data_IF_423268983895
#
_entry.id   IF_423268983895
#
_cell.length_a   1.000
_cell.length_b   1.000
_cell.length_c   1.000
_cell.angle_alpha   90.00
_cell.angle_beta   90.00
_cell.angle_gamma   90.00
#
_symmetry.space_group_name_H-M   'P 1'
#
loop_
_entity.id
_entity.type
_entity.pdbx_description
1 polymer ?
#
# COMPACT_ATOMS: atom_id res chain seq x y z
N UNK A 1 21.47 5.75 -10.72
CA UNK A 1 20.00 4.77 -11.90
C UNK A 1 19.64 6.21 -12.08
N UNK A 2 18.98 6.54 -13.12
CA UNK A 2 18.11 7.38 -13.53
C UNK A 2 16.30 6.64 -13.13
N UNK A 3 15.87 7.90 -11.84
CA UNK A 3 14.45 6.90 -11.64
C UNK A 3 13.23 7.31 -12.78
N UNK A 4 13.29 6.57 -13.19
CA UNK A 4 11.83 6.28 -14.02
C UNK A 4 10.56 6.02 -13.55
N UNK A 5 9.85 7.55 -12.62
CA UNK A 5 8.78 7.93 -12.35
C UNK A 5 7.95 7.46 -13.44
N UNK A 6 7.02 7.02 -14.01
CA UNK A 6 6.06 7.00 -15.08
C UNK A 6 5.31 8.23 -14.86
N UNK A 7 5.50 9.33 -15.86
CA UNK A 7 5.07 10.35 -16.21
C UNK A 7 3.32 10.12 -16.07
N UNK A 8 2.69 11.23 -15.19
CA UNK A 8 1.34 11.33 -15.39
C UNK A 8 0.33 10.90 -16.24
N UNK A 9 0.86 11.45 -17.28
CA UNK A 9 -0.02 10.91 -18.67
C UNK A 9 0.10 9.16 -19.12
N UNK A 10 0.98 9.12 -18.69
CA UNK A 10 1.47 7.53 -18.63
C UNK A 10 0.16 6.81 -17.83
N UNK A 11 -0.05 6.99 -16.52
CA UNK A 11 -1.08 6.70 -16.17
C UNK A 11 -2.93 6.84 -16.25
N UNK A 12 -3.11 7.34 -17.44
CA UNK A 12 -4.03 7.25 -18.44
C UNK A 12 -4.17 5.87 -19.10
N UNK A 13 -2.83 5.39 -19.97
CA UNK A 13 -2.76 4.08 -20.28
C UNK A 13 -2.09 2.84 -19.06
N UNK A 14 -1.82 3.11 -18.29
CA UNK A 14 -2.28 2.06 -17.21
C UNK A 14 -3.33 1.96 -16.33
N UNK A 15 -4.28 3.38 -15.99
CA UNK A 15 -5.73 3.01 -15.82
C UNK A 15 -6.99 2.97 -16.59
N UNK A 16 -6.35 2.33 -17.44
CA UNK A 16 -7.55 1.84 -18.60
C UNK A 16 -8.46 0.83 -18.02
N UNK A 17 -9.68 0.79 -19.22
CA UNK A 17 -10.30 -0.34 -18.45
C UNK A 17 -10.08 -1.46 -18.88
N UNK A 18 -9.58 -2.09 -19.21
CA UNK A 18 -8.52 -3.54 -19.29
C UNK A 18 -7.93 -3.78 -18.30
N UNK A 19 -7.27 -2.54 -17.16
CA UNK A 19 -6.43 -2.59 -16.44
C UNK A 19 -7.70 -3.09 -14.96
N UNK A 20 -8.96 -2.68 -15.05
CA UNK A 20 -9.89 -3.13 -14.66
C UNK A 20 -11.03 -4.78 -14.50
N UNK A 21 -10.28 -4.55 -16.11
CA UNK A 21 -10.69 -6.79 -16.02
C UNK A 21 -9.51 -6.97 -15.93
N UNK A 22 -8.09 -6.88 -15.66
CA UNK A 22 -6.80 -7.73 -15.45
C UNK A 22 -7.03 -7.79 -14.00
N UNK A 23 -7.23 -6.90 -13.00
CA UNK A 23 -7.20 -6.28 -11.58
C UNK A 23 -7.94 -5.98 -11.17
N UNK A 24 -9.82 -6.80 -11.18
CA UNK A 24 -10.65 -6.22 -10.66
C UNK A 24 -10.54 -5.81 -8.45
N UNK A 25 -10.50 -4.40 -8.77
CA UNK A 25 -10.44 -3.73 -7.30
C UNK A 25 -11.20 -4.30 -6.46
N UNK A 26 -12.30 -4.99 -6.56
CA UNK A 26 -13.23 -5.24 -5.54
C UNK A 26 -12.88 -6.74 -4.90
N UNK A 27 -12.72 -7.62 -5.47
CA UNK A 27 -12.10 -8.84 -5.66
C UNK A 27 -10.96 -9.24 -4.60
N UNK A 28 -9.82 -8.14 -5.59
CA UNK A 28 -8.39 -7.88 -5.00
C UNK A 28 -8.38 -8.01 -3.56
N UNK A 29 -9.44 -6.64 -2.88
CA UNK A 29 -8.97 -6.10 -1.77
C UNK A 29 -10.64 -6.25 -0.66
N UNK A 30 -11.51 -6.81 -1.33
CA UNK A 30 -12.62 -7.74 -0.56
C UNK A 30 -12.33 -8.17 1.07
N UNK A 31 -10.94 -9.65 0.17
CA UNK A 31 -10.93 -9.86 1.62
C UNK A 31 -10.12 -9.33 2.60
N UNK A 32 -9.41 -8.10 2.31
CA UNK A 32 -8.53 -7.11 3.41
C UNK A 32 -9.27 -5.79 3.70
N UNK A 33 -10.14 -5.27 2.96
CA UNK A 33 -10.36 -4.28 3.60
C UNK A 33 -11.75 -4.43 3.96
N UNK A 34 -12.51 -4.02 5.65
CA UNK A 34 -13.44 -3.96 6.28
C UNK A 34 -13.93 -2.46 6.29
N UNK A 35 -15.09 -2.45 7.06
CA UNK A 35 -15.99 -1.41 7.14
C UNK A 35 -15.00 -1.04 8.32
N UNK A 36 -15.75 0.66 8.57
CA UNK A 36 -14.51 1.72 9.53
C UNK A 36 -13.12 1.47 9.59
N UNK A 37 -12.43 0.88 8.86
CA UNK A 37 -11.08 0.16 8.64
C UNK A 37 -10.50 1.99 8.11
N UNK A 38 -9.28 2.72 8.40
CA UNK A 38 -8.38 3.43 7.59
C UNK A 38 -7.55 2.68 7.06
N UNK A 39 -7.58 2.75 5.27
CA UNK A 39 -6.38 2.18 4.67
C UNK A 39 -5.86 2.86 4.05
N UNK A 40 -4.29 2.93 3.22
CA UNK A 40 -3.52 3.79 2.70
C UNK A 40 -3.12 3.16 1.33
N UNK A 41 -3.51 3.63 0.30
CA UNK A 41 -3.00 3.57 -1.25
C UNK A 41 -1.75 3.91 -1.69
N UNK A 42 -0.78 3.40 -1.33
CA UNK A 42 0.73 4.14 -2.19
C UNK A 42 0.43 3.89 -3.02
N UNK A 43 1.13 4.96 -4.05
CA UNK A 43 1.34 5.09 -5.77
C UNK A 43 0.08 4.68 -5.98
N UNK A 44 -1.09 5.52 -5.45
CA UNK A 44 -2.45 5.81 -5.85
C UNK A 44 -2.73 6.39 -7.17
N UNK A 45 -1.82 6.80 -7.84
CA UNK A 45 -2.22 7.22 -9.61
C UNK A 45 -3.98 7.98 -9.44
N UNK A 46 -4.35 7.44 -10.50
CA UNK A 46 -5.85 8.41 -10.52
C UNK A 46 -6.68 7.25 -9.75
N UNK A 47 -6.48 7.04 -8.71
CA UNK A 47 -7.32 6.50 -7.46
C UNK A 47 -8.50 4.99 -7.55
N UNK A 48 -7.73 3.86 -9.01
CA UNK A 48 -8.68 3.20 -8.85
C UNK A 48 -8.66 2.06 -7.96
N UNK A 49 -7.63 1.99 -7.12
CA UNK A 49 -8.02 1.18 -5.71
C UNK A 49 -8.31 2.04 -4.82
N UNK A 50 -8.07 3.42 -4.15
CA UNK A 50 -8.52 3.88 -3.81
C UNK A 50 -9.85 4.38 -3.48
N UNK A 51 -10.39 4.48 -4.77
CA UNK A 51 -12.13 4.58 -4.82
C UNK A 51 -12.81 3.38 -4.46
N UNK A 52 -12.39 2.25 -5.01
CA UNK A 52 -12.37 0.61 -4.64
C UNK A 52 -12.80 0.73 -2.49
N UNK A 53 -11.64 1.21 -2.18
CA UNK A 53 -11.63 1.01 -0.59
C UNK A 53 -12.29 1.66 -0.19
N UNK A 54 -12.56 3.30 -0.33
CA UNK A 54 -13.32 4.10 0.39
C UNK A 54 -14.92 3.58 0.46
N UNK A 55 -15.11 2.61 -0.86
CA UNK A 55 -16.71 1.80 -0.74
C UNK A 55 -16.68 0.95 0.46
N UNK A 56 -15.92 0.19 0.59
CA UNK A 56 -15.53 -1.13 1.64
C UNK A 56 -15.47 -0.58 2.85
N UNK A 57 -14.87 0.69 3.01
CA UNK A 57 -14.35 0.73 4.74
C UNK A 57 -16.04 1.89 4.96
N UNK A 58 -16.60 2.20 4.13
CA UNK A 58 -17.89 3.07 4.18
C UNK A 58 -18.05 4.51 4.61
N UNK A 59 -18.66 4.97 5.87
CA UNK A 59 -18.91 6.26 6.01
C UNK A 59 -18.29 6.48 7.59
N UNK A 60 -17.59 5.33 7.86
CA UNK A 60 -16.81 5.43 9.53
C UNK A 60 -15.67 5.22 9.41
N UNK A 61 -14.71 4.82 8.14
CA UNK A 61 -13.47 4.46 7.62
C UNK A 61 -13.24 5.81 6.80
N UNK A 62 -11.87 5.34 6.01
CA UNK A 62 -11.24 6.52 4.96
C UNK A 62 -9.89 5.55 4.73
N UNK A 63 -10.06 6.28 3.59
CA UNK A 63 -8.84 5.98 2.74
C UNK A 63 -7.19 6.76 2.45
N UNK A 64 -6.30 7.17 2.78
CA UNK A 64 -4.89 7.79 3.02
C UNK A 64 -4.72 7.81 1.13
N UNK A 65 -5.01 8.32 0.08
CA UNK A 65 -4.28 8.09 -1.03
C UNK A 65 -3.09 9.15 -1.42
N UNK A 66 -2.10 8.13 -1.33
CA UNK A 66 -0.55 8.79 -1.52
C UNK A 66 0.06 8.80 -3.02
N UNK A 67 0.39 9.92 -3.70
CA UNK A 67 1.20 9.77 -4.82
C UNK A 67 1.94 10.96 -4.56
N UNK A 68 3.67 10.52 -5.69
CA UNK A 68 4.41 11.79 -5.64
C UNK A 68 3.73 12.81 -6.60
N UNK A 69 2.62 12.35 -7.61
CA UNK A 69 2.23 13.56 -8.59
C UNK A 69 1.01 14.67 -8.48
N UNK A 70 0.83 15.57 -7.91
CA UNK A 70 -0.09 16.26 -7.56
C UNK A 70 -1.37 16.08 -8.27
N UNK A 71 -1.10 16.45 -10.08
CA UNK A 71 -2.01 15.68 -10.94
C UNK A 71 -2.54 14.47 -10.85
N UNK A 72 -2.04 13.41 -10.83
CA UNK A 72 -2.74 12.24 -10.43
C UNK A 72 -3.67 12.37 -9.22
N UNK A 73 -3.10 12.98 -7.55
CA UNK A 73 -4.26 12.96 -6.91
C UNK A 73 -5.65 14.58 -7.33
N UNK A 74 -5.06 15.15 -7.99
CA UNK A 74 -6.31 15.88 -8.57
C UNK A 74 -6.94 14.94 -9.63
N UNK A 75 -7.00 14.09 -10.21
CA UNK A 75 -7.79 13.64 -11.10
C UNK A 75 -8.95 12.58 -10.31
N UNK A 76 -7.50 11.53 -9.29
CA UNK A 76 -8.22 11.00 -7.79
C UNK A 76 -9.49 12.05 -7.85
N UNK A 77 -9.57 12.85 -7.20
CA UNK A 77 -10.73 14.10 -6.10
C UNK A 77 -11.58 13.82 -7.30
N UNK A 78 -11.30 14.14 -8.49
CA UNK A 78 -12.82 14.10 -9.23
C UNK A 78 -13.36 13.07 -9.51
N UNK A 79 -12.45 11.96 -9.57
CA UNK A 79 -13.37 10.43 -10.24
C UNK A 79 -13.94 10.11 -8.70
N UNK A 80 -13.59 10.56 -7.47
CA UNK A 80 -13.90 10.05 -6.24
C UNK A 80 -15.35 10.98 -5.63
N UNK A 81 -15.45 12.24 -6.04
CA UNK A 81 -16.56 13.01 -6.25
C UNK A 81 -17.78 12.40 -7.45
N UNK A 82 -17.10 12.17 -8.40
CA UNK A 82 -18.12 11.66 -9.26
C UNK A 82 -18.78 10.33 -9.02
N UNK A 83 -17.91 9.17 -8.23
CA UNK A 83 -18.32 8.01 -7.76
C UNK A 83 -19.07 8.21 -6.27
N UNK A 84 -19.09 9.24 -5.54
CA UNK A 84 -20.04 10.11 -4.53
C UNK A 84 -19.20 8.71 -3.38
N UNK A 85 -17.61 9.00 -3.21
CA UNK A 85 -16.76 8.72 -1.73
C UNK A 85 -15.58 9.61 -1.37
N UNK A 86 -15.68 11.40 -2.19
CA UNK A 86 -14.74 11.87 -1.83
C UNK A 86 -14.49 12.05 -0.84
N UNK A 87 -15.71 12.35 0.50
CA UNK A 87 -15.47 13.04 1.95
C UNK A 87 -14.69 11.77 2.96
N UNK A 88 -14.86 10.34 1.81
CA UNK A 88 -14.12 9.12 2.19
C UNK A 88 -12.36 9.11 2.34
N UNK A 89 -11.61 9.80 1.15
CA UNK A 89 -10.41 10.12 0.58
C UNK A 89 -10.16 11.42 1.19
N UNK A 90 -8.80 11.49 2.15
CA UNK A 90 -8.09 12.19 1.70
C UNK A 90 -6.58 11.49 1.25
N UNK A 91 -6.34 12.85 0.13
CA UNK A 91 -5.39 12.71 -0.68
C UNK A 91 -4.02 13.48 0.14
N UNK A 92 -2.85 12.43 -0.05
CA UNK A 92 -1.53 12.94 0.47
C UNK A 92 -0.53 12.76 -0.16
N UNK A 93 0.18 13.96 -0.60
CA UNK A 93 1.41 14.37 -1.57
C UNK A 93 2.78 14.02 -0.64
N UNK A 94 3.27 12.49 -1.06
CA UNK A 94 4.70 12.17 -0.64
C UNK A 94 5.62 13.09 -1.42
N UNK A 95 7.22 13.00 -0.60
CA UNK A 95 8.03 12.86 -0.72
C UNK A 95 8.94 11.59 -2.11
N UNK A 96 9.81 11.91 -3.26
CA UNK A 96 10.37 11.06 -3.55
C UNK A 96 11.15 9.37 -2.47
N UNK A 97 10.99 10.26 -1.77
CA UNK A 97 12.00 9.64 -0.93
C UNK A 97 11.42 9.23 0.66
N UNK A 98 9.96 9.64 0.58
CA UNK A 98 9.25 9.83 2.01
C UNK A 98 7.71 9.65 1.81
N UNK A 99 7.53 8.89 2.53
CA UNK A 99 5.74 9.04 2.58
C UNK A 99 5.36 9.92 3.09
N UNK A 100 5.93 10.43 4.41
CA UNK A 100 5.88 11.68 5.59
C UNK A 100 4.46 11.53 6.26
N UNK A 101 3.64 10.49 6.37
CA UNK A 101 2.88 9.77 7.59
C UNK A 101 3.12 9.23 8.87
N UNK A 102 2.00 9.92 9.82
CA UNK A 102 2.55 9.19 11.16
C UNK A 102 1.35 8.58 11.60
N UNK A 103 0.07 8.81 11.04
CA UNK A 103 -1.44 8.25 11.04
C UNK A 103 -1.52 6.91 11.24
N UNK A 104 -1.86 6.11 12.21
CA UNK A 104 -2.36 4.83 12.34
C UNK A 104 -3.20 3.86 11.18
N UNK A 105 -2.51 3.45 10.64
CA UNK A 105 -3.75 2.48 9.51
C UNK A 105 -3.94 1.15 9.71
N UNK A 106 -4.91 0.45 9.37
CA UNK A 106 -5.15 -0.87 9.82
C UNK A 106 -4.89 -1.78 8.68
N UNK A 107 -4.64 -0.91 7.38
CA UNK A 107 -4.18 -1.97 6.10
C UNK A 107 -2.96 -1.30 4.91
N UNK A 108 -2.41 -1.22 4.38
CA UNK A 108 -1.45 -0.49 3.37
C UNK A 108 -1.70 -1.30 2.08
N UNK A 109 -1.50 -0.59 0.88
CA UNK A 109 -1.90 -1.07 -0.69
C UNK A 109 -0.38 -0.78 -0.80
N UNK A 110 0.19 -1.42 -1.60
CA UNK A 110 1.17 -0.87 -2.69
C UNK A 110 1.40 -1.44 -3.88
N UNK A 111 0.80 -1.30 -4.83
CA UNK A 111 0.40 -2.18 -6.04
C UNK A 111 1.17 -1.36 -7.40
N UNK A 112 2.12 -2.09 -7.92
CA UNK A 112 2.71 -1.76 -8.92
C UNK A 112 3.72 -0.15 -8.52
N UNK A 113 3.94 0.19 -7.42
CA UNK A 113 4.94 1.25 -6.71
C UNK A 113 5.94 1.30 -6.43
N UNK A 114 6.23 -0.14 -5.36
CA UNK A 114 7.31 -0.04 -4.71
C UNK A 114 8.77 -0.67 -5.70
N UNK A 115 8.69 -0.74 -6.75
CA UNK A 115 9.96 -0.96 -7.45
C UNK A 115 10.08 0.59 -8.20
N UNK A 116 9.40 1.28 -7.91
CA UNK A 116 10.08 2.71 -8.35
C UNK A 116 10.77 3.78 -7.39
N UNK A 117 10.38 3.54 -5.93
CA UNK A 117 10.93 3.89 -5.01
C UNK A 117 12.97 3.96 -4.75
N UNK A 118 13.46 5.02 -4.67
CA UNK A 118 15.03 5.00 -4.74
C UNK A 118 15.39 4.04 -2.99
N UNK A 119 14.58 3.91 -2.15
CA UNK A 119 14.86 3.10 -0.69
C UNK A 119 13.88 2.57 -0.44
N UNK A 120 13.46 1.23 -0.62
CA UNK A 120 12.36 0.26 -0.33
C UNK A 120 12.46 -0.19 1.19
N UNK A 121 13.94 0.03 1.42
CA UNK A 121 13.67 -0.27 3.14
C UNK A 121 12.98 0.94 3.96
N UNK A 122 12.99 1.98 3.60
CA UNK A 122 12.68 2.80 3.91
C UNK A 122 11.17 3.36 3.64
N UNK A 123 11.04 2.98 2.71
CA UNK A 123 9.30 2.57 1.98
C UNK A 123 8.68 1.87 2.89
N UNK A 124 9.17 0.82 3.03
CA UNK A 124 8.77 -0.44 4.11
C UNK A 124 8.81 -0.03 5.76
N UNK A 125 9.58 0.62 5.95
CA UNK A 125 9.82 0.62 7.57
C UNK A 125 8.65 2.30 8.22
N UNK A 126 8.95 2.91 6.90
CA UNK A 126 7.70 4.22 6.95
C UNK A 126 5.82 3.61 7.31
N UNK A 127 5.78 2.44 6.29
CA UNK A 127 4.23 1.54 6.21
C UNK A 127 4.19 0.98 7.34
N UNK A 128 5.44 0.46 8.53
CA UNK A 128 5.44 -0.28 9.28
C UNK A 128 5.07 0.50 10.24
N UNK A 129 5.70 1.84 10.29
CA UNK A 129 5.31 2.84 11.53
C UNK A 129 4.14 3.04 11.65
N UNK A 130 3.18 3.52 10.55
CA UNK A 130 2.14 3.81 10.36
C UNK A 130 0.95 2.08 10.36
N UNK A 131 1.35 1.17 10.03
CA UNK A 131 0.45 -0.23 10.48
C UNK A 131 0.38 -0.29 12.22
N UNK A 132 -1.20 -0.58 12.38
CA UNK A 132 -1.11 -1.23 13.71
C UNK A 132 -0.85 -2.12 14.22
N UNK A 133 -0.90 -2.69 14.91
CA UNK A 133 -0.33 -4.36 15.76
C UNK A 133 -1.62 -5.34 14.71
N UNK A 134 -1.36 -6.30 13.80
CA UNK A 134 -1.91 -6.89 13.26
C UNK A 134 -2.49 -5.84 12.25
N UNK A 135 -2.03 -4.88 11.58
CA UNK A 135 -2.55 -4.25 10.43
C UNK A 135 -1.34 -4.84 9.21
N UNK A 136 -2.12 -4.84 8.04
CA UNK A 136 -2.06 -5.65 6.79
C UNK A 136 -1.43 -5.02 5.73
N UNK A 137 -0.37 -5.11 5.24
CA UNK A 137 0.25 -4.65 3.87
C UNK A 137 0.44 -6.13 2.68
N UNK A 138 -0.63 -5.74 1.63
CA UNK A 138 -0.15 -6.16 0.31
C UNK A 138 0.62 -5.32 -0.90
N UNK A 139 1.70 -5.85 -0.96
CA UNK A 139 2.92 -5.61 -2.08
C UNK A 139 2.38 -6.47 -2.85
N UNK A 140 2.32 -5.96 -4.45
CA UNK A 140 1.76 -6.03 -5.62
C UNK A 140 2.97 -5.78 -6.60
N UNK A 141 3.85 -6.53 -7.38
CA UNK A 141 4.64 -5.92 -8.59
C UNK A 141 4.50 -6.83 -10.01
N UNK A 142 5.02 -5.97 -10.93
CA UNK A 142 4.59 -6.66 -12.36
C UNK A 142 5.59 -7.05 -12.69
N UNK A 143 5.56 -8.48 -13.18
CA UNK A 143 5.91 -9.47 -13.22
C UNK A 143 7.10 -9.32 -14.38
N UNK A 144 6.40 -8.24 -15.75
CA UNK A 144 7.60 -7.60 -16.69
C UNK A 144 8.75 -6.43 -15.86
N UNK A 145 8.49 -6.04 -14.79
CA UNK A 145 9.47 -5.19 -14.45
C UNK A 145 10.17 -5.76 -13.11
N UNK A 146 9.84 -6.53 -12.03
CA UNK A 146 10.46 -7.10 -11.13
C UNK A 146 10.64 -8.79 -11.26
N UNK A 147 11.27 -9.04 -11.32
CA UNK A 147 11.99 -10.50 -11.29
C UNK A 147 11.31 -11.07 -9.91
N UNK A 148 11.00 -12.49 -9.94
CA UNK A 148 10.96 -13.34 -9.07
C UNK A 148 12.01 -13.43 -7.55
N UNK A 149 13.43 -13.21 -8.54
CA UNK A 149 14.59 -13.25 -7.04
C UNK A 149 14.10 -11.88 -6.42
N UNK A 150 14.13 -10.49 -7.28
CA UNK A 150 13.96 -9.10 -6.66
C UNK A 150 12.51 -9.17 -5.75
N UNK A 151 11.44 -9.68 -6.11
CA UNK A 151 10.22 -10.13 -5.29
C UNK A 151 10.71 -10.79 -4.10
N UNK A 152 11.34 -11.57 -4.26
CA UNK A 152 11.70 -12.41 -2.93
C UNK A 152 13.14 -11.17 -1.89
N UNK A 153 13.99 -10.67 -2.77
CA UNK A 153 14.80 -9.97 -2.04
C UNK A 153 13.59 -9.01 -1.12
N UNK A 154 12.69 -8.24 -1.89
CA UNK A 154 11.49 -7.34 -1.35
C UNK A 154 11.16 -8.36 0.15
N UNK A 155 10.41 -9.23 -0.24
CA UNK A 155 9.96 -10.17 0.88
C UNK A 155 11.15 -10.72 2.09
N UNK A 156 11.88 -10.64 2.12
CA UNK A 156 13.14 -10.74 2.85
C UNK A 156 13.48 -8.95 3.87
N UNK A 157 13.28 -8.12 3.06
CA UNK A 157 13.56 -6.73 3.35
C UNK A 157 12.26 -6.21 4.79
N UNK A 158 11.15 -6.56 3.97
CA UNK A 158 9.54 -6.50 4.43
C UNK A 158 10.22 -7.22 5.89
N UNK A 159 10.72 -8.62 5.65
CA UNK A 159 10.39 -9.37 6.91
C UNK A 159 11.66 -9.24 8.17
N UNK A 160 12.81 -8.40 7.57
CA UNK A 160 14.04 -7.99 8.61
C UNK A 160 12.90 -6.96 9.58
N UNK A 161 12.21 -5.93 9.13
CA UNK A 161 11.58 -4.90 9.72
C UNK A 161 10.71 -5.27 10.38
N UNK A 162 9.80 -6.89 10.14
CA UNK A 162 9.35 -6.84 11.12
C UNK A 162 7.74 -6.67 10.46
N UNK A 163 7.45 -6.99 9.32
CA UNK A 163 6.25 -7.19 8.34
C UNK A 163 6.68 -8.61 8.13
N UNK A 164 5.66 -9.63 9.01
CA UNK A 164 5.71 -10.98 8.69
C UNK A 164 5.64 -11.34 7.64
N UNK A 165 5.50 -11.91 6.68
CA UNK A 165 4.46 -12.59 5.19
C UNK A 165 3.66 -13.78 5.91
N UNK A 166 2.51 -13.08 5.72
CA UNK A 166 0.83 -13.99 5.80
C UNK A 166 0.94 -15.05 4.95
N UNK A 167 0.33 -14.23 3.82
CA UNK A 167 0.03 -15.19 2.35
C UNK A 167 0.90 -14.75 0.86
N UNK A 168 0.48 -15.74 -0.16
CA UNK A 168 1.21 -15.38 -1.34
C UNK A 168 -0.78 -15.45 -2.25
N UNK A 169 -1.36 -13.89 -2.26
CA UNK A 169 -2.34 -13.74 -3.52
C UNK A 169 -2.20 -14.34 -4.69
N UNK A 170 -3.04 -15.06 -5.55
CA UNK A 170 -2.81 -15.08 -7.05
C UNK A 170 -3.54 -13.98 -7.84
N UNK A 171 -2.39 -12.78 -7.69
CA UNK A 171 -3.21 -11.87 -8.97
C UNK A 171 -2.18 -11.79 -9.98
N UNK A 172 -2.96 -11.76 -11.32
CA UNK A 172 -2.67 -12.30 -12.25
C UNK A 172 -1.36 -10.90 -12.99
N UNK A 173 -0.44 -11.29 -13.75
CA UNK A 173 0.40 -10.84 -13.86
C UNK A 173 1.22 -10.17 -13.43
N UNK A 174 1.32 -10.39 -11.45
CA UNK A 174 1.64 -9.75 -10.50
C UNK A 174 2.59 -11.06 -9.99
N UNK A 175 3.71 -10.35 -8.75
CA UNK A 175 4.04 -11.20 -7.80
C UNK A 175 3.59 -10.06 -6.45
N UNK A 176 3.27 -10.96 -5.44
CA UNK A 176 1.94 -10.45 -4.42
C UNK A 176 2.64 -11.40 -3.23
N UNK A 177 2.63 -10.50 -2.32
CA UNK A 177 2.58 -10.95 -0.75
C UNK A 177 1.48 -10.09 0.28
N UNK A 178 0.89 -10.86 0.86
CA UNK A 178 0.63 -10.39 1.89
C UNK A 178 1.32 -10.62 3.15
N UNK A 179 1.44 -9.13 3.95
CA UNK A 179 2.24 -8.64 5.19
C UNK A 179 1.61 -8.79 5.68
N UNK A 180 1.64 -8.99 7.53
CA UNK A 180 1.06 -8.64 9.45
C UNK A 180 2.59 -8.27 9.59
N UNK A 181 1.82 -6.96 10.44
CA UNK A 181 2.76 -6.44 11.47
C UNK A 181 2.48 -7.07 12.76
N UNK A 182 3.63 -7.62 13.15
CA UNK A 182 3.43 -8.48 14.49
C UNK A 182 2.94 -7.70 15.62
N UNK A 183 2.56 -8.10 16.92
CA UNK A 183 2.57 -7.74 17.85
C UNK A 183 3.82 -7.46 18.49
N UNK A 184 3.84 -6.47 18.58
CA UNK A 184 4.71 -5.94 19.55
C UNK A 184 4.63 -6.45 20.93
N UNK A 185 5.14 -7.64 21.43
CA UNK A 185 5.17 -8.18 22.82
C UNK A 185 5.93 -7.44 23.71
N UNK A 186 5.57 -6.42 24.69
CA UNK A 186 6.53 -5.91 25.75
C UNK A 186 6.92 -6.43 26.54
N UNK A 187 6.86 -8.03 26.83
CA UNK A 187 6.85 -8.92 27.52
C UNK A 187 8.70 -9.29 27.42
N UNK A 188 9.73 -8.94 26.59
CA UNK A 188 11.54 -9.65 26.48
C UNK A 188 12.10 -8.66 27.14
N UNK A 189 11.67 -7.56 27.99
CA UNK A 189 13.00 -6.81 28.60
C UNK A 189 12.65 -6.97 30.61
N UNK A 190 13.08 -8.08 30.75
CA UNK A 190 12.73 -8.03 32.31
C UNK A 190 12.86 -9.79 32.57
N UNK A 191 13.68 -10.18 32.46
CA UNK A 191 14.19 -11.40 33.48
C UNK A 191 15.89 -11.65 32.92
N UNK A 192 16.45 -10.23 34.16
CA UNK A 192 18.04 -10.69 34.23
C UNK A 192 17.57 -11.33 35.74
N UNK A 193 18.46 -11.83 35.70
CA UNK A 193 18.45 -13.10 36.68
C UNK A 193 19.59 -12.13 37.90
N UNK A 194 18.36 -12.06 39.06
CA UNK A 194 18.40 -12.65 40.77
C UNK A 194 19.47 -13.57 41.02
N UNK A 195 20.58 -13.63 41.30
CA UNK A 195 21.33 -14.60 41.73
C UNK A 195 21.61 -14.28 42.79
N UNK A 196 21.60 -14.24 43.85
CA UNK A 196 21.98 -13.75 45.07
C UNK A 196 23.00 -14.87 45.58
#
# INVERSE_FOLDING_TARGET
MAQHVCPWWGGYFIDNPLRRLLHDPEKLLGPYVQPEMTAMDFGCGMGLFSIAMAKFVGDGGRVIAVDLQQKMLDVLQKRAKKAGVVDRITTHRCEADSIGLTEPIDFALAFYSAHEVPDLRRLLGEIHGCLRAQGKLLLAEPIGHVTANDFQQMISVANEIGLQEDERPRIRMSHAAVFIKAHSDPAHWGRESGTG
#
